data_IF_503130118543
#
_entry.id   IF_503130118543
#
_cell.length_a   1.000
_cell.length_b   1.000
_cell.length_c   1.000
_cell.angle_alpha   90.00
_cell.angle_beta   90.00
_cell.angle_gamma   90.00
#
_symmetry.space_group_name_H-M   'P 1'
#
loop_
_entity.id
_entity.type
_entity.pdbx_description
1 polymer ?
#
# COMPACT_ATOMS: atom_id res chain seq x y z
N UNK A 1 -17.59 -13.17 46.73
CA UNK A 1 -16.37 -11.95 46.56
C UNK A 1 -17.15 -10.97 46.08
N UNK A 2 -17.59 -10.22 46.31
CA UNK A 2 -17.56 -8.40 45.43
C UNK A 2 -16.40 -8.00 45.14
N UNK A 3 -15.84 -8.25 43.99
CA UNK A 3 -14.67 -7.60 43.48
C UNK A 3 -15.03 -5.93 43.46
N UNK A 4 -14.13 -5.48 44.23
CA UNK A 4 -13.47 -3.67 44.58
C UNK A 4 -12.66 -3.98 43.44
N UNK A 5 -13.35 -2.71 42.86
CA UNK A 5 -12.58 -1.74 41.53
C UNK A 5 -10.78 -1.86 41.73
N UNK A 6 -10.87 -1.33 43.38
CA UNK A 6 -9.24 -1.18 43.96
C UNK A 6 -8.86 -2.21 44.01
N UNK A 7 -8.54 -2.91 44.38
CA UNK A 7 -7.96 -4.37 44.01
C UNK A 7 -7.17 -4.69 42.91
N UNK A 8 -8.39 -4.42 41.76
CA UNK A 8 -7.80 -4.78 40.05
C UNK A 8 -6.88 -3.62 39.78
N UNK A 9 -7.13 -2.41 40.46
CA UNK A 9 -6.38 -1.33 39.95
C UNK A 9 -4.83 -1.47 40.89
N UNK A 10 -5.02 -1.80 41.55
CA UNK A 10 -3.60 -2.02 42.73
C UNK A 10 -2.71 -2.97 42.25
N UNK A 11 -3.52 -4.31 42.03
CA UNK A 11 -3.02 -5.99 41.31
C UNK A 11 -1.96 -5.21 40.23
N UNK A 12 -3.06 -4.58 39.02
CA UNK A 12 -2.44 -3.99 37.91
C UNK A 12 -1.55 -3.11 37.85
N UNK A 13 -0.90 -2.15 38.83
CA UNK A 13 -0.16 -1.43 38.72
C UNK A 13 0.87 -2.18 39.62
N UNK A 14 1.29 -2.27 40.31
CA UNK A 14 1.81 -3.42 40.86
C UNK A 14 2.25 -4.44 39.93
N UNK A 15 1.82 -4.76 38.66
CA UNK A 15 2.31 -6.03 38.05
C UNK A 15 3.05 -4.83 36.77
N UNK A 16 1.95 -4.14 36.83
CA UNK A 16 3.07 -3.07 35.60
C UNK A 16 3.96 -2.52 36.29
N UNK A 17 4.34 -2.33 37.34
CA UNK A 17 6.04 -1.93 37.97
C UNK A 17 6.53 -3.11 37.48
N UNK A 18 6.17 -4.10 38.02
CA UNK A 18 7.03 -5.58 37.93
C UNK A 18 7.80 -5.83 36.28
N UNK A 19 6.64 -5.29 35.44
CA UNK A 19 6.84 -5.55 33.87
C UNK A 19 7.98 -4.62 33.66
N UNK A 20 7.68 -3.39 33.99
CA UNK A 20 8.59 -2.69 33.66
C UNK A 20 10.33 -2.71 33.98
N UNK A 21 9.99 -3.41 35.19
CA UNK A 21 11.56 -3.61 35.75
C UNK A 21 12.24 -5.12 35.13
N UNK A 22 11.56 -5.80 34.63
CA UNK A 22 11.76 -7.48 33.67
C UNK A 22 12.28 -6.81 32.29
N UNK A 23 11.20 -5.46 31.60
CA UNK A 23 11.71 -4.71 29.93
C UNK A 23 12.99 -4.08 30.43
N UNK A 24 13.46 -3.61 31.83
CA UNK A 24 14.58 -2.86 32.45
C UNK A 24 16.01 -3.84 32.13
N UNK A 25 15.82 -5.42 32.47
CA UNK A 25 16.50 -5.83 32.65
C UNK A 25 16.66 -6.55 31.33
N UNK A 26 15.73 -6.95 30.47
CA UNK A 26 15.49 -7.15 29.06
C UNK A 26 16.74 -6.00 28.13
N UNK A 27 16.35 -5.31 28.18
CA UNK A 27 17.08 -3.73 27.91
C UNK A 27 18.75 -3.85 27.89
N UNK A 28 18.77 -4.25 29.31
CA UNK A 28 20.42 -4.09 29.95
C UNK A 28 20.97 -5.45 28.81
N UNK A 29 20.33 -7.04 29.06
CA UNK A 29 20.83 -8.39 28.39
C UNK A 29 20.97 -8.10 26.59
N UNK A 30 20.24 -7.21 26.08
CA UNK A 30 20.00 -6.79 24.93
C UNK A 30 21.28 -5.36 24.30
N UNK A 31 21.25 -5.30 25.36
CA UNK A 31 22.82 -4.00 25.22
C UNK A 31 23.77 -4.56 24.68
N UNK A 32 23.92 -5.56 26.00
CA UNK A 32 25.13 -6.29 26.30
C UNK A 32 25.05 -7.44 24.81
N UNK A 33 24.44 -8.17 24.71
CA UNK A 33 24.36 -9.05 23.49
C UNK A 33 24.76 -8.72 22.35
N UNK A 34 24.59 -6.83 21.82
CA UNK A 34 25.30 -6.49 20.65
C UNK A 34 26.63 -5.54 21.12
N UNK A 35 27.51 -5.63 22.23
CA UNK A 35 28.59 -5.20 23.38
C UNK A 35 28.28 -3.51 22.74
N UNK A 36 26.94 -3.19 23.25
CA UNK A 36 26.55 -1.89 23.61
C UNK A 36 26.67 -1.63 25.38
N UNK A 37 26.44 -0.13 25.31
CA UNK A 37 26.42 0.24 27.18
C UNK A 37 24.90 -0.46 27.69
N UNK A 38 24.78 -0.90 28.62
CA UNK A 38 23.51 -1.29 29.41
C UNK A 38 22.33 -0.37 29.21
N UNK A 39 22.30 0.94 29.44
CA UNK A 39 21.30 2.19 29.25
C UNK A 39 21.45 2.72 27.84
N UNK A 40 22.26 1.95 26.65
CA UNK A 40 21.87 1.99 25.74
C UNK A 40 20.56 2.10 25.19
N UNK A 41 19.82 1.29 25.02
CA UNK A 41 18.42 1.39 24.93
C UNK A 41 17.43 1.81 25.68
N UNK A 42 17.53 2.20 26.89
CA UNK A 42 16.65 2.23 27.89
C UNK A 42 16.33 3.93 28.03
N UNK A 43 17.32 4.79 27.42
CA UNK A 43 17.84 6.12 26.74
C UNK A 43 16.86 6.64 25.86
N UNK A 44 17.16 5.62 24.59
CA UNK A 44 15.92 5.97 23.89
C UNK A 44 14.20 6.07 23.55
N UNK A 45 13.77 5.07 25.18
CA UNK A 45 12.60 4.88 25.46
C UNK A 45 11.80 6.70 26.23
N UNK A 46 13.12 7.45 26.56
CA UNK A 46 12.94 8.94 27.07
C UNK A 46 12.66 8.63 28.65
N UNK A 47 12.45 9.94 29.16
CA UNK A 47 12.27 9.98 30.70
C UNK A 47 11.02 9.90 31.17
N UNK A 48 9.75 9.45 30.28
CA UNK A 48 8.70 9.24 30.85
C UNK A 48 8.40 8.26 29.48
N UNK A 49 8.33 7.26 29.40
CA UNK A 49 7.89 6.07 28.35
C UNK A 49 6.80 5.62 28.95
N UNK A 50 5.97 5.50 28.18
CA UNK A 50 4.78 4.76 27.63
C UNK A 50 4.75 3.49 28.67
N UNK A 51 3.89 2.80 29.27
CA UNK A 51 3.71 1.90 29.94
C UNK A 51 2.33 1.71 29.38
N UNK A 52 1.56 0.72 28.07
CA UNK A 52 0.06 0.59 27.84
C UNK A 52 -0.36 -0.97 27.97
N UNK A 53 -1.23 -0.82 28.77
CA UNK A 53 -1.70 -2.31 29.01
C UNK A 53 -3.38 -2.37 28.11
N UNK A 54 -3.42 -3.74 27.62
CA UNK A 54 -4.59 -4.20 26.70
C UNK A 54 -4.78 -5.84 27.03
N UNK A 55 -6.36 -5.75 27.78
CA UNK A 55 -7.14 -6.93 28.38
C UNK A 55 -7.91 -7.41 27.51
N UNK A 56 -7.81 -8.80 27.13
CA UNK A 56 -8.52 -9.26 25.55
C UNK A 56 -9.09 -10.65 26.30
N UNK A 57 -10.20 -10.71 26.19
CA UNK A 57 -10.91 -12.36 26.43
C UNK A 57 -11.73 -12.55 24.92
N UNK A 58 -10.83 -13.36 24.56
CA UNK A 58 -11.42 -14.08 22.96
C UNK A 58 -12.74 -15.30 23.09
N UNK A 59 -13.58 -15.18 22.99
CA UNK A 59 -14.70 -15.65 22.80
C UNK A 59 -14.47 -17.05 22.15
N UNK A 60 -15.22 -17.91 22.59
CA UNK A 60 -15.27 -19.66 21.82
C UNK A 60 -16.50 -19.04 20.32
N UNK A 61 -15.49 -19.39 19.15
CA UNK A 61 -16.00 -19.21 17.92
C UNK A 61 -16.26 -20.47 16.99
N UNK A 62 -17.47 -20.67 16.70
CA UNK A 62 -18.06 -21.65 15.88
C UNK A 62 -17.53 -22.09 14.45
N UNK A 63 -16.32 -21.13 14.06
CA UNK A 63 -15.57 -21.02 12.41
C UNK A 63 -14.72 -20.41 12.74
N UNK A 64 -13.71 -20.99 13.82
CA UNK A 64 -12.28 -20.74 14.05
C UNK A 64 -11.34 -20.67 12.76
N UNK A 65 -11.17 -21.42 11.55
CA UNK A 65 -10.80 -21.30 10.52
C UNK A 65 -10.55 -20.25 9.68
N UNK A 66 -12.07 -19.39 10.16
CA UNK A 66 -12.67 -17.67 9.65
C UNK A 66 -12.21 -16.66 10.13
N UNK A 67 -12.07 -16.83 11.21
CA UNK A 67 -12.08 -15.59 12.07
C UNK A 67 -10.69 -16.06 12.95
N UNK A 68 -9.85 -14.67 12.94
CA UNK A 68 -8.66 -14.16 13.82
C UNK A 68 -9.21 -13.64 15.00
N UNK A 69 -8.72 -13.70 16.25
CA UNK A 69 -8.77 -13.38 17.18
C UNK A 69 -8.14 -12.12 17.05
N UNK A 70 -6.74 -12.22 16.60
CA UNK A 70 -6.04 -10.68 16.03
C UNK A 70 -5.42 -11.05 14.60
N UNK A 71 -5.36 -10.18 13.34
CA UNK A 71 -5.01 -10.45 12.13
C UNK A 71 -3.53 -10.63 12.51
N UNK A 72 -2.98 -11.15 11.44
CA UNK A 72 -1.61 -10.73 11.07
C UNK A 72 -0.80 -9.34 11.57
N UNK A 73 -0.08 -9.22 12.02
CA UNK A 73 0.42 -8.22 12.65
C UNK A 73 1.63 -7.54 13.26
N UNK A 74 2.59 -6.86 12.87
CA UNK A 74 3.99 -6.62 13.58
C UNK A 74 3.10 -5.94 15.06
N UNK A 75 4.32 -5.82 16.10
CA UNK A 75 3.65 -4.97 16.92
C UNK A 75 4.78 -3.15 16.34
N UNK A 76 4.12 -2.24 16.79
CA UNK A 76 4.70 -0.80 16.54
C UNK A 76 5.20 -0.19 18.02
N UNK A 77 5.05 -1.24 19.38
CA UNK A 77 5.83 -0.51 20.39
C UNK A 77 7.18 -1.00 20.23
N UNK A 78 8.10 -0.97 21.37
CA UNK A 78 9.45 -1.12 21.27
C UNK A 78 9.34 -2.90 22.29
N UNK A 79 8.46 -3.07 22.99
CA UNK A 79 8.74 -4.40 23.54
C UNK A 79 7.08 -4.27 24.09
N UNK A 80 7.08 -5.96 23.54
CA UNK A 80 5.76 -6.56 24.22
C UNK A 80 5.66 -7.62 24.90
N UNK A 81 5.00 -7.34 26.42
CA UNK A 81 5.07 -8.80 27.15
C UNK A 81 3.41 -9.31 27.43
N UNK A 82 3.54 -10.40 27.29
CA UNK A 82 2.36 -11.32 27.17
C UNK A 82 2.55 -12.44 28.44
N UNK A 83 1.29 -12.06 28.98
CA UNK A 83 0.45 -12.72 30.13
C UNK A 83 -0.52 -13.55 29.56
N UNK A 84 -0.03 -14.92 28.85
CA UNK A 84 -0.73 -15.68 28.08
C UNK A 84 -1.55 -16.70 29.00
N UNK A 85 -3.16 -16.99 28.51
CA UNK A 85 -3.65 -17.51 28.90
C UNK A 85 -3.29 -19.01 29.88
N UNK A 86 -3.39 -20.18 30.63
CA UNK A 86 -2.97 -20.94 31.46
C UNK A 86 -2.90 -22.43 30.74
N UNK A 87 -4.20 -22.93 29.82
CA UNK A 87 -4.44 -23.69 29.48
C UNK A 87 -5.14 -23.40 27.84
N UNK A 88 -5.33 -22.30 27.39
CA UNK A 88 -5.76 -22.08 25.90
C UNK A 88 -4.88 -21.60 24.73
N UNK A 89 -4.12 -22.30 23.93
CA UNK A 89 -3.23 -21.56 22.74
C UNK A 89 -3.51 -21.02 22.02
N UNK A 90 -3.17 -19.86 21.43
CA UNK A 90 -3.79 -19.57 20.29
C UNK A 90 -2.85 -18.25 19.86
N UNK A 91 -1.66 -17.89 20.26
CA UNK A 91 -0.60 -17.18 19.41
C UNK A 91 0.68 -17.83 18.45
N UNK A 92 0.85 -17.28 17.46
CA UNK A 92 1.25 -17.77 16.72
C UNK A 92 2.04 -16.36 16.06
N UNK A 93 3.33 -17.31 15.80
CA UNK A 93 4.14 -16.25 14.87
C UNK A 93 4.90 -16.69 13.80
N UNK A 94 4.77 -15.38 12.33
CA UNK A 94 5.64 -16.05 11.33
C UNK A 94 7.44 -16.63 11.05
N UNK A 95 7.41 -16.89 11.17
CA UNK A 95 8.81 -17.45 11.05
C UNK A 95 9.01 -18.34 9.22
N UNK A 96 10.15 -18.20 9.03
CA UNK A 96 10.36 -18.79 7.69
C UNK A 96 8.90 -18.81 6.49
N UNK A 97 8.20 -18.12 6.76
CA UNK A 97 7.00 -18.36 5.72
C UNK A 97 6.01 -19.17 6.80
N UNK A 98 6.55 -19.61 7.59
CA UNK A 98 5.34 -20.53 8.46
C UNK A 98 4.93 -20.11 9.64
N UNK A 99 3.72 -20.64 10.10
CA UNK A 99 2.94 -19.94 11.65
C UNK A 99 3.23 -21.01 12.75
N UNK A 100 3.81 -20.65 13.40
CA UNK A 100 4.55 -21.61 14.35
C UNK A 100 3.73 -20.61 16.04
N UNK A 101 3.74 -21.95 16.18
CA UNK A 101 2.54 -21.91 17.59
C UNK A 101 3.23 -21.81 18.99
N UNK A 102 2.77 -20.45 19.53
CA UNK A 102 4.11 -20.36 20.22
C UNK A 102 3.01 -21.27 21.55
N UNK A 103 4.05 -22.26 22.14
CA UNK A 103 3.91 -23.08 23.38
C UNK A 103 3.50 -21.99 24.90
N UNK A 104 2.40 -22.42 25.18
CA UNK A 104 2.34 -22.54 27.26
C UNK A 104 3.90 -22.72 28.07
N UNK A 105 4.09 -21.60 28.49
CA UNK A 105 4.99 -22.53 29.55
C UNK A 105 4.49 -22.14 30.91
N UNK A 106 4.67 -23.13 32.34
CA UNK A 106 4.00 -22.26 32.93
C UNK A 106 4.46 -21.49 33.82
N UNK A 107 4.07 -20.75 34.69
CA UNK A 107 4.72 -19.26 35.12
C UNK A 107 5.59 -18.53 34.58
N UNK A 108 5.32 -18.58 32.35
CA UNK A 108 6.39 -17.94 32.03
C UNK A 108 5.61 -16.87 31.22
N UNK A 109 6.72 -15.63 31.07
CA UNK A 109 5.74 -14.49 30.45
C UNK A 109 6.36 -15.06 28.73
N UNK A 110 5.58 -13.97 27.77
CA UNK A 110 6.11 -14.80 26.28
C UNK A 110 6.09 -12.58 26.56
N UNK A 111 7.84 -12.84 25.78
CA UNK A 111 7.70 -11.59 25.13
C UNK A 111 8.22 -11.06 23.78
N UNK A 112 7.56 -10.48 22.89
CA UNK A 112 7.79 -10.42 21.51
C UNK A 112 8.93 -8.75 21.32
N UNK A 113 9.20 -8.27 20.50
CA UNK A 113 10.05 -7.32 20.19
C UNK A 113 9.17 -6.60 18.99
N UNK A 114 8.74 -4.98 19.53
CA UNK A 114 7.87 -4.45 18.30
C UNK A 114 9.44 -3.83 17.00
N UNK A 115 8.60 -3.09 15.95
CA UNK A 115 9.16 -2.54 15.37
C UNK A 115 10.15 -1.53 15.44
N UNK A 116 10.12 -0.44 16.69
CA UNK A 116 10.21 0.59 16.98
C UNK A 116 12.13 -0.43 17.89
N UNK A 117 11.58 -1.42 18.24
CA UNK A 117 12.95 -2.12 18.71
C UNK A 117 14.35 -2.67 18.08
N UNK A 118 13.61 -3.11 16.90
CA UNK A 118 14.09 -3.11 15.01
C UNK A 118 14.66 -1.96 14.71
N UNK A 119 13.84 -0.81 14.97
CA UNK A 119 14.76 0.46 14.48
C UNK A 119 15.90 0.84 14.83
N UNK A 120 15.94 0.70 16.42
CA UNK A 120 16.85 1.37 17.12
C UNK A 120 18.56 0.27 17.28
N UNK A 121 17.74 -0.96 17.39
CA UNK A 121 19.17 -2.06 16.95
C UNK A 121 19.10 -2.18 15.41
N UNK A 122 19.29 -1.35 14.86
CA UNK A 122 19.29 -1.59 13.13
C UNK A 122 19.15 -2.60 12.83
N UNK A 123 17.96 -3.25 13.11
CA UNK A 123 17.74 -4.63 12.23
C UNK A 123 18.25 -5.96 13.23
N UNK A 124 19.48 -5.33 14.25
CA UNK A 124 19.88 -6.65 14.69
C UNK A 124 18.92 -7.91 15.33
N UNK A 125 17.43 -7.41 16.16
CA UNK A 125 16.54 -7.56 16.45
C UNK A 125 15.33 -7.31 15.40
N UNK A 126 14.63 -8.78 15.08
CA UNK A 126 13.60 -8.24 14.04
C UNK A 126 12.26 -8.45 15.06
N UNK A 127 11.30 -7.46 14.80
CA UNK A 127 10.21 -7.38 14.83
C UNK A 127 9.13 -8.31 14.29
N UNK A 128 8.95 -9.57 14.91
CA UNK A 128 8.26 -10.35 14.06
C UNK A 128 6.52 -10.59 13.83
N UNK A 129 6.10 -10.85 12.49
CA UNK A 129 4.73 -10.48 12.29
C UNK A 129 3.86 -11.82 13.15
N UNK A 130 2.74 -11.71 13.79
CA UNK A 130 2.28 -12.83 15.14
C UNK A 130 0.52 -12.35 14.86
N UNK A 131 -0.17 -13.45 15.20
CA UNK A 131 -1.73 -13.00 15.00
C UNK A 131 -1.90 -14.67 16.00
N UNK A 132 -3.42 -13.99 16.47
CA UNK A 132 -4.15 -15.10 17.58
C UNK A 132 -5.02 -15.65 16.26
N UNK A 133 -5.24 -16.76 16.65
CA UNK A 133 -6.26 -17.72 16.47
C UNK A 133 -7.30 -17.88 17.24
N UNK A 134 -8.45 -18.11 16.92
CA UNK A 134 -9.94 -18.49 17.92
C UNK A 134 -9.88 -20.32 17.83
N UNK A 135 -10.68 -20.59 18.71
CA UNK A 135 -10.95 -21.54 18.99
C UNK A 135 -12.41 -22.13 19.59
N UNK A 136 -12.94 -23.23 19.62
CA UNK A 136 -14.54 -23.63 20.05
C UNK A 136 -14.41 -24.05 20.95
N UNK A 137 -13.64 -24.47 21.92
CA UNK A 137 -13.88 -24.95 23.05
C UNK A 137 -14.07 -24.52 24.47
N UNK A 138 -12.81 -23.01 24.37
CA UNK A 138 -12.86 -22.14 25.17
C UNK A 138 -12.43 -20.94 25.18
N UNK A 139 -13.02 -19.94 25.98
CA UNK A 139 -13.04 -18.70 26.09
C UNK A 139 -10.78 -18.96 26.33
N UNK A 140 -10.43 -17.29 25.78
CA UNK A 140 -9.04 -17.73 26.06
C UNK A 140 -8.62 -15.95 26.67
N UNK A 141 -8.04 -15.62 27.51
CA UNK A 141 -7.61 -14.39 28.39
C UNK A 141 -6.35 -13.86 27.16
N UNK A 142 -5.65 -13.07 27.39
CA UNK A 142 -4.62 -12.53 27.33
C UNK A 142 -4.18 -11.21 28.44
N UNK A 143 -3.72 -11.20 28.76
CA UNK A 143 -3.12 -9.40 29.26
C UNK A 143 -1.54 -9.11 28.48
N UNK A 144 -1.60 -7.86 28.18
CA UNK A 144 -0.55 -7.86 27.25
C UNK A 144 0.22 -6.27 27.34
N UNK A 145 1.09 -6.36 27.92
CA UNK A 145 2.06 -4.27 28.52
C UNK A 145 2.82 -4.76 27.14
N UNK A 146 2.18 -3.16 26.08
CA UNK A 146 3.43 -2.20 25.88
C UNK A 146 4.00 -1.19 26.17
N UNK A 147 5.74 -1.21 26.16
CA UNK A 147 6.53 -0.26 26.40
C UNK A 147 6.83 0.38 25.30
N UNK A 148 6.64 1.76 25.46
CA UNK A 148 6.97 2.77 24.35
C UNK A 148 7.76 3.70 24.90
N UNK A 149 8.46 4.19 23.91
CA UNK A 149 9.09 5.65 24.06
C UNK A 149 7.77 6.39 24.49
N UNK A 150 8.69 7.72 25.27
CA UNK A 150 7.22 8.73 25.53
C UNK A 150 7.14 9.70 24.21
N UNK A 151 6.15 9.96 23.99
CA UNK A 151 5.54 11.02 22.92
C UNK A 151 6.24 11.76 21.92
N UNK A 152 6.29 12.18 21.23
CA UNK A 152 6.84 12.75 19.99
C UNK A 152 8.81 12.47 20.61
N UNK A 153 8.80 11.63 20.70
CA UNK A 153 10.28 11.27 20.58
C UNK A 153 10.81 10.56 19.76
N UNK A 154 11.90 11.21 19.31
CA UNK A 154 12.21 10.44 17.59
C UNK A 154 12.98 9.17 17.85
N UNK A 155 13.12 7.88 17.18
CA UNK A 155 13.41 6.99 17.04
C UNK A 155 14.40 6.81 15.95
N UNK A 156 15.83 6.25 15.93
CA UNK A 156 16.61 5.82 14.87
C UNK A 156 17.72 4.68 15.34
N UNK A 157 17.94 4.21 14.29
CA UNK A 157 19.32 3.49 15.28
C UNK A 157 20.28 3.99 15.78
N UNK A 158 20.62 2.64 16.94
CA UNK A 158 21.61 3.47 18.02
C UNK A 158 23.16 3.44 16.82
N UNK A 159 23.70 4.41 17.45
CA UNK A 159 24.98 5.07 16.59
C UNK A 159 25.38 4.31 16.92
N UNK A 160 25.80 3.50 17.51
CA UNK A 160 27.44 2.46 17.90
C UNK A 160 26.80 1.05 16.69
N UNK A 161 25.77 1.35 16.58
CA UNK A 161 25.31 0.21 15.47
C UNK A 161 25.35 0.24 14.08
N UNK A 162 25.69 1.52 13.10
CA UNK A 162 25.84 1.79 12.11
C UNK A 162 27.34 2.25 12.09
N UNK A 163 27.87 1.52 11.63
CA UNK A 163 29.39 1.64 10.36
C UNK A 163 29.12 1.42 9.08
N UNK A 164 30.41 1.53 8.51
CA UNK A 164 30.77 1.19 7.14
C UNK A 164 30.61 -0.34 6.94
N UNK A 165 30.59 -1.38 7.75
CA UNK A 165 29.94 -2.34 7.67
C UNK A 165 28.71 -3.25 7.89
N UNK A 166 27.96 -1.85 9.06
CA UNK A 166 26.72 -2.10 8.72
C UNK A 166 25.88 -1.00 8.82
N UNK A 167 25.24 -0.79 7.42
CA UNK A 167 24.79 0.85 6.84
C UNK A 167 23.48 0.74 7.50
N UNK A 168 23.45 2.20 7.83
CA UNK A 168 22.26 2.65 8.34
C UNK A 168 20.74 2.15 7.71
N UNK A 169 19.97 1.31 8.17
CA UNK A 169 18.87 0.80 7.64
C UNK A 169 17.62 1.37 7.18
N UNK A 170 17.82 1.85 9.11
CA UNK A 170 15.92 2.96 9.36
C UNK A 170 16.51 4.34 8.96
N UNK A 171 15.79 5.17 9.08
CA UNK A 171 15.27 6.58 8.85
C UNK A 171 15.15 7.08 10.46
N UNK A 172 15.73 8.09 10.68
CA UNK A 172 15.22 8.66 11.87
C UNK A 172 13.44 8.93 11.63
N UNK A 173 12.46 8.56 12.63
CA UNK A 173 11.07 8.48 12.98
C UNK A 173 10.20 8.97 13.77
N UNK A 174 9.55 9.82 13.73
CA UNK A 174 8.45 10.33 15.07
C UNK A 174 7.51 9.75 15.24
N UNK A 175 6.59 9.24 16.31
CA UNK A 175 5.71 9.38 16.16
C UNK A 175 5.33 7.79 15.67
N UNK A 176 6.08 7.21 15.75
CA UNK A 176 6.00 5.59 15.14
C UNK A 176 5.11 4.68 15.39
N UNK A 177 4.60 4.76 16.59
CA UNK A 177 3.48 3.92 17.37
C UNK A 177 1.90 4.55 16.49
N UNK A 178 1.82 5.86 16.31
CA UNK A 178 1.00 6.39 15.67
C UNK A 178 0.90 6.06 14.00
N UNK A 179 1.83 6.21 13.39
CA UNK A 179 2.43 5.70 11.58
C UNK A 179 1.96 4.72 11.61
N UNK A 180 2.47 3.55 12.64
CA UNK A 180 2.18 1.88 12.89
C UNK A 180 0.71 1.76 12.02
N UNK A 181 0.04 2.56 13.80
CA UNK A 181 -1.39 2.38 13.46
C UNK A 181 -2.00 2.74 12.27
N UNK A 182 -1.99 3.78 11.65
CA UNK A 182 -2.01 4.58 10.60
C UNK A 182 -2.15 3.70 9.40
N UNK A 183 -1.29 3.10 9.06
CA UNK A 183 -0.42 1.95 7.63
C UNK A 183 -1.21 1.15 7.85
N UNK A 184 -1.60 0.33 9.20
CA UNK A 184 -2.28 -0.91 9.18
C UNK A 184 -3.93 -0.72 8.67
N UNK A 185 -4.53 0.40 9.28
CA UNK A 185 -5.71 0.94 8.90
C UNK A 185 -5.51 0.95 7.47
N UNK A 186 -5.16 1.82 6.84
CA UNK A 186 -4.85 2.00 5.19
C UNK A 186 -4.57 0.85 4.56
N UNK A 187 -3.70 -0.26 5.32
CA UNK A 187 -3.36 -1.11 4.56
C UNK A 187 -4.86 -2.34 4.64
N UNK A 188 -5.15 -2.28 5.69
CA UNK A 188 -7.06 -2.95 6.20
C UNK A 188 -8.06 -2.31 4.52
N UNK A 189 -8.06 -1.17 4.62
CA UNK A 189 -8.78 -0.41 3.40
C UNK A 189 -8.47 -0.87 2.05
N UNK A 190 -6.56 -0.92 1.84
CA UNK A 190 -6.80 -1.31 0.44
C UNK A 190 -7.19 -2.92 0.11
N UNK A 191 -7.31 -3.43 0.98
CA UNK A 191 -7.76 -4.82 0.96
C UNK A 191 -9.25 -4.92 0.99
N UNK A 192 -9.97 -4.10 1.37
CA UNK A 192 -11.45 -4.13 1.28
C UNK A 192 -11.76 -3.44 -0.29
N UNK A 193 -10.85 -2.45 -0.60
CA UNK A 193 -11.08 -2.25 -2.35
C UNK A 193 -10.71 -3.13 -3.03
N UNK A 194 -9.32 -3.99 -2.46
CA UNK A 194 -9.35 -5.39 -3.46
C UNK A 194 -10.57 -6.39 -3.54
N UNK A 195 -11.39 -6.35 -2.37
CA UNK A 195 -12.51 -7.19 -1.63
C UNK A 195 -13.74 -6.79 -2.27
N UNK A 196 -13.90 -5.51 -2.81
CA UNK A 196 -15.18 -5.39 -3.53
C UNK A 196 -14.60 -5.44 -4.74
N UNK A 197 -13.84 -5.00 -5.35
CA UNK A 197 -13.42 -5.12 -7.40
C UNK A 197 -13.78 -7.06 -7.35
N UNK A 198 -12.97 -7.82 -6.67
CA UNK A 198 -13.49 -9.50 -6.72
C UNK A 198 -14.56 -9.89 -6.90
N UNK A 199 -15.68 -9.57 -5.54
CA UNK A 199 -16.77 -9.34 -5.53
C UNK A 199 -17.40 -9.24 -6.47
N UNK A 200 -17.49 -8.11 -7.49
CA UNK A 200 -17.70 -7.62 -8.79
C UNK A 200 -17.54 -8.58 -9.91
N UNK A 201 -16.83 -9.15 -9.88
CA UNK A 201 -15.75 -9.75 -11.60
C UNK A 201 -16.44 -11.38 -10.78
N UNK A 202 -17.01 -11.76 -9.73
CA UNK A 202 -17.52 -13.13 -9.32
C UNK A 202 -18.95 -12.75 -9.49
N UNK A 203 -19.39 -12.11 -10.54
CA UNK A 203 -20.81 -11.68 -10.33
C UNK A 203 -21.27 -12.44 -11.52
N UNK A 204 -21.99 -13.01 -11.93
CA UNK A 204 -22.50 -13.93 -12.89
C UNK A 204 -22.65 -12.64 -14.07
N UNK A 205 -22.02 -13.17 -15.93
CA UNK A 205 -21.69 -12.43 -16.97
C UNK A 205 -22.89 -11.40 -17.16
N UNK A 206 -24.04 -11.89 -16.98
CA UNK A 206 -25.49 -10.80 -16.90
C UNK A 206 -25.37 -9.79 -16.46
N UNK A 207 -24.63 -10.00 -14.91
CA UNK A 207 -25.23 -8.89 -14.45
C UNK A 207 -23.79 -7.87 -14.38
N UNK A 208 -22.73 -8.43 -14.86
CA UNK A 208 -21.48 -7.21 -15.18
C UNK A 208 -21.83 -6.98 -16.37
N UNK A 209 -22.57 -7.23 -17.19
CA UNK A 209 -22.81 -6.69 -18.42
C UNK A 209 -24.20 -5.19 -18.49
N UNK A 210 -24.26 -5.37 -17.72
CA UNK A 210 -25.86 -4.41 -17.32
C UNK A 210 -24.85 -3.28 -17.09
N UNK A 211 -23.73 -3.33 -16.62
CA UNK A 211 -22.65 -2.11 -16.70
C UNK A 211 -21.96 -2.09 -17.82
N UNK A 212 -22.45 -2.81 -19.52
CA UNK A 212 -21.45 -3.05 -20.17
C UNK A 212 -20.83 -1.58 -20.70
N UNK A 213 -19.89 -1.89 -21.30
CA UNK A 213 -19.56 -0.42 -22.83
C UNK A 213 -20.32 -0.58 -23.54
N UNK A 214 -20.59 0.33 -24.09
CA UNK A 214 -20.89 0.99 -25.54
C UNK A 214 -19.93 0.47 -26.74
N UNK A 215 -20.25 0.72 -27.98
CA UNK A 215 -19.27 -0.43 -28.61
C UNK A 215 -18.50 0.94 -28.85
N UNK A 216 -17.92 2.40 -28.42
CA UNK A 216 -17.04 3.05 -28.92
C UNK A 216 -16.62 3.96 -27.58
N UNK A 217 -17.37 3.89 -26.61
CA UNK A 217 -16.86 4.33 -25.44
C UNK A 217 -16.00 4.21 -24.62
N UNK A 218 -15.82 5.18 -23.71
CA UNK A 218 -14.45 4.99 -22.94
C UNK A 218 -14.62 3.90 -21.36
N UNK A 219 -16.03 4.14 -21.40
CA UNK A 219 -16.32 3.25 -19.76
C UNK A 219 -16.81 2.43 -19.55
N UNK A 220 -17.23 1.24 -18.47
CA UNK A 220 -18.13 0.28 -18.72
C UNK A 220 -17.33 -1.21 -18.51
N UNK A 221 -17.96 -1.90 -18.67
CA UNK A 221 -17.64 -3.45 -18.43
C UNK A 221 -17.36 -3.75 -19.86
N UNK A 222 -15.93 -4.31 -20.40
CA UNK A 222 -15.27 -4.66 -21.33
C UNK A 222 -14.55 -4.13 -22.14
N UNK A 223 -13.87 -5.20 -22.93
CA UNK A 223 -12.39 -4.95 -23.57
C UNK A 223 -12.31 -3.93 -23.85
N UNK A 224 -11.31 -3.55 -24.95
CA UNK A 224 -10.89 -1.90 -25.76
C UNK A 224 -11.58 -2.47 -27.09
N UNK A 225 -12.22 -1.53 -27.51
CA UNK A 225 -12.90 -1.52 -28.62
C UNK A 225 -12.34 -2.00 -29.90
N UNK A 226 -12.14 -2.94 -30.73
CA UNK A 226 -11.52 -3.49 -31.80
C UNK A 226 -11.71 -2.33 -32.85
N UNK A 227 -10.77 -1.84 -33.62
CA UNK A 227 -10.45 -0.86 -33.96
C UNK A 227 -10.01 -1.64 -35.61
N UNK A 228 -9.56 -2.92 -35.53
CA UNK A 228 -9.19 -3.80 -36.57
C UNK A 228 -9.34 -5.23 -36.57
N UNK A 229 -9.17 -5.99 -37.39
CA UNK A 229 -9.39 -7.62 -37.46
C UNK A 229 -8.48 -8.30 -36.89
N UNK A 230 -7.00 -7.63 -37.06
CA UNK A 230 -5.66 -8.44 -36.97
C UNK A 230 -5.43 -7.19 -35.63
N UNK A 231 -6.35 -6.92 -34.19
CA UNK A 231 -5.87 -6.56 -33.34
C UNK A 231 -5.63 -7.90 -32.67
N UNK A 232 -4.50 -7.40 -31.83
CA UNK A 232 -4.49 -8.55 -30.41
C UNK A 232 -5.01 -7.86 -29.49
N UNK A 233 -5.65 -8.99 -28.59
CA UNK A 233 -6.68 -8.36 -27.45
C UNK A 233 -6.16 -8.60 -26.48
N UNK A 234 -5.99 -8.16 -25.36
CA UNK A 234 -5.42 -8.23 -24.23
C UNK A 234 -6.09 -9.61 -23.07
N UNK A 235 -5.17 -9.98 -22.66
CA UNK A 235 -6.12 -11.46 -21.87
C UNK A 235 -6.51 -11.03 -20.39
N UNK A 236 -7.39 -10.14 -20.75
CA UNK A 236 -8.54 -9.50 -18.98
C UNK A 236 -9.54 -9.45 -19.16
N UNK A 237 -10.18 -8.93 -18.44
CA UNK A 237 -11.68 -8.39 -17.73
C UNK A 237 -11.46 -7.07 -17.37
N UNK A 238 -12.03 -5.88 -17.91
CA UNK A 238 -11.95 -4.46 -17.08
C UNK A 238 -13.33 -3.75 -17.20
N UNK A 239 -13.51 -3.11 -16.01
CA UNK A 239 -14.43 -2.17 -15.88
C UNK A 239 -13.84 -1.10 -15.43
N UNK A 240 -13.88 0.10 -16.36
CA UNK A 240 -14.02 1.60 -16.55
C UNK A 240 -14.70 2.07 -16.14
N UNK A 241 -14.48 3.46 -15.25
CA UNK A 241 -15.44 4.55 -14.65
C UNK A 241 -14.90 5.90 -15.09
N UNK A 242 -15.80 6.97 -15.09
CA UNK A 242 -14.93 8.07 -14.50
C UNK A 242 -15.56 8.73 -12.89
N UNK A 243 -14.65 8.91 -12.26
CA UNK A 243 -14.72 9.22 -11.13
C UNK A 243 -14.24 10.70 -10.82
N UNK A 244 -13.78 11.47 -11.69
CA UNK A 244 -14.14 12.93 -11.42
C UNK A 244 -14.06 13.31 -12.80
N UNK A 245 -14.25 14.68 -13.17
CA UNK A 245 -15.49 15.59 -12.21
C UNK A 245 -16.71 14.61 -11.87
N UNK A 246 -17.59 14.62 -11.00
CA UNK A 246 -18.41 13.91 -10.47
C UNK A 246 -19.93 14.60 -11.31
N UNK A 247 -20.06 15.68 -11.91
CA UNK A 247 -21.27 15.84 -12.82
C UNK A 247 -21.03 15.47 -14.02
N UNK A 248 -20.20 14.50 -14.27
CA UNK A 248 -19.54 14.34 -15.87
C UNK A 248 -20.07 12.23 -15.74
N UNK A 249 -20.65 12.02 -14.43
CA UNK A 249 -20.56 10.44 -14.49
C UNK A 249 -21.47 10.02 -14.94
N UNK A 250 -21.59 9.03 -15.41
CA UNK A 250 -22.57 7.77 -16.10
C UNK A 250 -22.59 6.86 -14.83
N UNK A 251 -23.49 7.03 -14.07
CA UNK A 251 -23.71 6.28 -12.72
C UNK A 251 -24.24 4.75 -13.26
N UNK A 252 -25.10 4.89 -14.51
CA UNK A 252 -25.38 3.71 -15.02
C UNK A 252 -23.98 2.59 -15.30
N UNK A 253 -23.15 2.85 -15.33
CA UNK A 253 -21.94 2.15 -15.88
C UNK A 253 -21.00 1.57 -14.76
N UNK A 254 -21.80 2.53 -13.07
CA UNK A 254 -21.05 1.55 -11.96
C UNK A 254 -21.57 1.28 -11.03
N UNK A 255 -21.36 -0.24 -11.03
CA UNK A 255 -21.54 -1.07 -10.27
C UNK A 255 -22.15 -0.78 -8.37
N UNK A 256 -23.75 -1.32 -8.59
CA UNK A 256 -24.30 -1.45 -7.48
C UNK A 256 -24.27 -2.83 -6.58
N UNK A 257 -23.23 -3.57 -7.12
CA UNK A 257 -23.19 -5.00 -6.54
C UNK A 257 -21.54 -5.20 -6.59
N UNK A 258 -20.73 -5.64 -5.42
CA UNK A 258 -21.26 -4.98 -4.15
C UNK A 258 -22.09 -3.76 -3.53
N UNK A 259 -22.48 -4.07 -2.68
CA UNK A 259 -23.59 -2.78 -2.02
C UNK A 259 -22.88 -1.60 -1.92
N UNK A 260 -21.48 -2.01 -1.74
CA UNK A 260 -20.44 -0.95 -0.87
C UNK A 260 -19.52 -0.90 -2.28
N UNK A 261 -19.62 -1.11 -3.13
CA UNK A 261 -18.49 -0.94 -4.28
C UNK A 261 -17.96 1.06 -4.40
N UNK A 262 -19.04 1.32 -4.71
CA UNK A 262 -19.08 3.16 -5.18
C UNK A 262 -18.32 3.62 -3.84
N UNK A 263 -19.08 3.62 -2.67
CA UNK A 263 -18.87 3.83 -1.88
C UNK A 263 -16.91 3.42 -1.13
N UNK A 264 -16.54 2.47 -1.60
CA UNK A 264 -15.44 2.14 -1.48
C UNK A 264 -14.52 3.09 -2.60
N UNK A 265 -14.97 2.93 -3.63
CA UNK A 265 -14.13 3.39 -4.86
C UNK A 265 -14.09 4.96 -4.69
N UNK A 266 -14.85 5.69 -4.40
CA UNK A 266 -14.81 6.73 -4.45
C UNK A 266 -13.86 7.29 -3.26
N UNK A 267 -14.25 6.99 -1.72
CA UNK A 267 -12.94 7.13 -0.67
C UNK A 267 -11.54 6.92 -1.18
N UNK A 268 -11.67 5.80 -1.96
CA UNK A 268 -9.89 5.34 -2.61
C UNK A 268 -9.84 6.25 -3.42
N UNK A 269 -10.77 7.08 -4.02
CA UNK A 269 -10.42 8.19 -5.38
C UNK A 269 -9.90 9.59 -4.37
N UNK A 270 -10.20 9.49 -3.48
CA UNK A 270 -10.02 10.85 -2.54
C UNK A 270 -8.98 10.73 -1.77
N UNK A 271 -8.41 9.48 -1.71
CA UNK A 271 -7.01 9.39 -0.56
C UNK A 271 -5.64 9.01 -1.59
N UNK A 272 -6.60 8.76 -2.96
CA UNK A 272 -5.47 9.02 -4.09
C UNK A 272 -5.07 10.12 -5.02
N UNK A 273 -6.15 11.13 -4.45
CA UNK A 273 -6.09 12.46 -5.10
C UNK A 273 -5.13 13.01 -4.62
N UNK A 274 -5.32 12.85 -2.94
CA UNK A 274 -4.30 13.32 -1.95
C UNK A 274 -3.19 13.01 -1.88
N UNK A 275 -2.68 12.15 -2.30
CA UNK A 275 -1.63 11.01 -2.50
C UNK A 275 -0.82 12.13 -3.99
N UNK A 276 -1.45 11.64 -4.88
CA UNK A 276 -1.28 13.06 -5.93
C UNK A 276 -1.14 14.26 -5.61
N UNK A 277 -1.52 14.81 -5.18
CA UNK A 277 -1.37 16.20 -4.33
C UNK A 277 0.02 16.36 -3.83
N UNK A 278 0.14 15.88 -3.24
CA UNK A 278 1.89 15.04 -2.28
C UNK A 278 2.66 15.02 -3.37
N UNK A 279 2.52 14.32 -4.31
CA UNK A 279 3.19 13.80 -5.25
C UNK A 279 3.83 14.85 -6.37
N UNK A 280 2.96 16.06 -6.68
CA UNK A 280 2.82 17.21 -7.56
C UNK A 280 4.41 18.18 -6.59
N UNK A 281 4.09 18.11 -5.11
CA UNK A 281 4.64 19.22 -4.50
C UNK A 281 6.17 18.59 -4.54
N UNK A 282 6.12 17.50 -4.18
CA UNK A 282 7.51 16.63 -3.75
C UNK A 282 8.14 16.73 -5.78
N UNK A 283 7.99 16.36 -6.49
CA UNK A 283 8.28 16.73 -7.58
C UNK A 283 8.90 18.10 -8.36
N UNK A 284 7.35 18.62 -8.13
CA UNK A 284 8.33 20.49 -8.39
C UNK A 284 9.44 20.65 -7.46
N UNK A 285 9.82 20.33 -6.38
CA UNK A 285 10.38 20.68 -5.14
C UNK A 285 11.90 19.92 -5.54
N UNK A 286 12.02 18.59 -6.02
CA UNK A 286 12.94 17.83 -6.52
C UNK A 286 13.45 17.99 -7.64
N UNK A 287 13.05 19.24 -8.48
CA UNK A 287 12.92 20.25 -9.78
C UNK A 287 13.54 21.55 -9.01
N UNK A 288 13.26 22.02 -8.30
CA UNK A 288 13.42 23.69 -7.60
C UNK A 288 12.67 24.28 -8.43
N UNK A 289 11.36 23.92 -8.54
CA UNK A 289 10.23 25.13 -8.53
C UNK A 289 9.10 24.98 -7.88
N UNK A 290 8.29 26.11 -7.70
CA UNK A 290 7.25 26.17 -7.23
C UNK A 290 6.39 24.52 -6.96
N UNK A 291 5.77 24.82 -5.72
CA UNK A 291 5.31 23.41 -5.54
C UNK A 291 4.05 23.16 -6.32
N UNK A 292 3.27 24.62 -6.68
CA UNK A 292 1.83 24.33 -8.01
C UNK A 292 2.38 24.14 -9.02
N UNK A 293 3.86 23.94 -9.33
CA UNK A 293 4.00 24.21 -11.13
C UNK A 293 3.16 23.20 -11.92
N UNK A 294 3.54 21.75 -11.27
CA UNK A 294 2.51 20.65 -11.61
C UNK A 294 0.92 20.64 -12.10
N UNK A 295 0.72 21.03 -11.02
CA UNK A 295 -0.84 21.22 -10.64
C UNK A 295 -1.30 22.27 -10.98
N UNK A 296 -0.95 23.27 -11.42
CA UNK A 296 -1.57 24.46 -12.47
C UNK A 296 -1.62 24.28 -13.62
N UNK A 297 -1.09 23.24 -14.61
CA UNK A 297 -1.09 22.40 -15.65
C UNK A 297 -2.14 21.68 -15.79
N UNK A 298 -2.90 20.82 -14.49
CA UNK A 298 -3.84 20.04 -15.13
C UNK A 298 -5.59 20.32 -14.46
N UNK A 299 -5.50 21.89 -14.02
CA UNK A 299 -6.85 22.32 -13.77
C UNK A 299 -7.66 22.23 -12.86
N UNK A 300 -8.39 22.61 -12.78
CA UNK A 300 -9.40 22.41 -11.63
C UNK A 300 -10.84 21.40 -12.06
N UNK A 301 -10.79 21.00 -13.53
CA UNK A 301 -11.95 20.11 -14.22
C UNK A 301 -10.71 19.41 -14.16
N UNK A 302 -9.52 18.87 -13.87
CA UNK A 302 -8.80 17.76 -13.79
C UNK A 302 -9.53 16.34 -13.83
N UNK A 303 -9.40 15.19 -14.65
CA UNK A 303 -10.07 14.14 -14.79
C UNK A 303 -9.31 13.13 -13.84
N UNK A 304 -10.17 12.11 -12.95
CA UNK A 304 -9.79 11.06 -12.85
C UNK A 304 -10.63 9.42 -13.22
N UNK A 305 -9.91 9.10 -13.60
CA UNK A 305 -10.72 7.57 -14.46
C UNK A 305 -9.68 6.36 -13.59
N UNK A 306 -10.88 5.91 -13.18
CA UNK A 306 -10.73 4.29 -12.57
C UNK A 306 -10.80 3.30 -13.46
N UNK A 307 -9.83 2.05 -13.51
CA UNK A 307 -9.50 0.92 -14.52
C UNK A 307 -9.45 -0.47 -13.29
N UNK A 308 -10.30 -1.32 -13.63
CA UNK A 308 -10.04 -2.46 -12.10
C UNK A 308 -10.10 -3.59 -13.44
N UNK A 309 -9.54 -4.33 -13.48
CA UNK A 309 -8.92 -5.59 -14.42
C UNK A 309 -8.41 -6.61 -13.34
N UNK A 310 -8.98 -7.86 -14.17
CA UNK A 310 -9.12 -8.99 -13.43
C UNK A 310 -8.53 -9.61 -14.85
N UNK A 311 -7.35 -10.48 -14.71
CA UNK A 311 -6.81 -11.24 -15.24
C UNK A 311 -6.85 -12.72 -14.98
N UNK A 312 -7.75 -13.71 -15.71
CA UNK A 312 -7.44 -14.95 -15.45
C UNK A 312 -6.40 -15.64 -15.86
N UNK A 313 -6.36 -17.30 -15.67
CA UNK A 313 -5.64 -18.14 -15.59
C UNK A 313 -5.16 -18.21 -17.47
N UNK A 314 -4.22 -18.38 -17.55
CA UNK A 314 -3.96 -18.52 -18.96
C UNK A 314 -2.74 -19.91 -19.08
N UNK A 315 -3.74 -20.65 -20.04
CA UNK A 315 -2.65 -21.92 -20.43
C UNK A 315 -1.37 -21.71 -21.72
N UNK A 316 -1.10 -20.94 -21.54
CA UNK A 316 -0.17 -20.38 -22.73
C UNK A 316 0.03 -18.81 -22.88
N UNK A 317 0.76 -18.70 -21.42
CA UNK A 317 1.31 -17.31 -20.95
C UNK A 317 2.14 -16.52 -21.48
N UNK A 318 2.97 -17.83 -22.38
CA UNK A 318 4.03 -17.21 -23.37
C UNK A 318 3.65 -16.32 -24.83
N UNK A 319 2.18 -16.15 -24.95
CA UNK A 319 1.57 -16.04 -26.48
C UNK A 319 0.76 -15.17 -25.88
N UNK A 320 0.16 -14.38 -24.79
CA UNK A 320 -0.50 -13.24 -24.95
C UNK A 320 0.44 -12.21 -23.55
N UNK A 321 -0.44 -11.27 -23.66
CA UNK A 321 -0.28 -10.04 -22.16
C UNK A 321 -1.70 -10.39 -21.92
N UNK A 322 -1.52 -10.05 -20.66
CA UNK A 322 -2.99 -9.59 -19.64
C UNK A 322 -2.92 -7.71 -20.03
N UNK A 323 -1.98 -7.08 -20.48
CA UNK A 323 -1.64 -6.04 -20.97
C UNK A 323 -0.76 -5.66 -21.98
N UNK A 324 -1.03 -5.63 -23.29
CA UNK A 324 0.01 -5.48 -24.32
C UNK A 324 1.24 -4.19 -23.54
N UNK A 325 2.69 -4.10 -24.09
CA UNK A 325 3.45 -3.41 -24.15
C UNK A 325 3.08 -2.03 -24.58
N UNK A 326 3.02 -0.60 -23.78
CA UNK A 326 2.49 0.72 -23.60
C UNK A 326 2.98 1.59 -22.85
N UNK A 327 3.17 2.92 -23.24
CA UNK A 327 3.38 4.06 -21.97
C UNK A 327 1.67 4.41 -21.63
N UNK A 328 1.68 5.08 -20.51
CA UNK A 328 0.18 5.72 -20.08
C UNK A 328 0.34 6.90 -20.25
N UNK A 329 -0.89 7.09 -21.54
CA UNK A 329 -1.57 8.74 -22.03
C UNK A 329 -1.92 9.19 -20.05
N UNK A 330 -1.83 9.14 -19.37
CA UNK A 330 -2.34 9.99 -17.74
C UNK A 330 -0.91 10.77 -17.57
N UNK A 331 -1.35 11.89 -16.72
CA UNK A 331 -0.21 12.63 -16.02
C UNK A 331 0.15 11.47 -15.18
N UNK A 332 -0.48 10.98 -13.53
CA UNK A 332 -0.16 10.09 -12.97
C UNK A 332 -0.63 9.08 -13.20
N UNK A 333 0.16 7.64 -12.78
CA UNK A 333 -0.90 6.75 -12.88
C UNK A 333 -1.20 6.23 -11.19
N UNK A 334 -1.59 6.04 -10.94
CA UNK A 334 -1.75 5.04 -9.09
C UNK A 334 -2.37 3.64 -9.23
N UNK A 335 -1.52 2.76 -9.02
CA UNK A 335 -1.80 1.41 -8.93
C UNK A 335 -1.64 0.51 -8.01
N UNK A 336 -3.06 0.09 -7.62
CA UNK A 336 -2.99 -0.97 -6.26
C UNK A 336 -2.95 -2.45 -7.64
N UNK A 337 -1.98 -2.90 -7.16
CA UNK A 337 -1.49 -4.45 -7.25
C UNK A 337 -2.20 -5.36 -6.64
N UNK A 338 -2.43 -6.79 -7.50
CA UNK A 338 -2.53 -7.46 -6.31
C UNK A 338 -2.53 -7.91 -5.39
N UNK A 339 -2.44 -8.47 -4.17
CA UNK A 339 -1.88 -8.83 -3.00
C UNK A 339 -0.82 -9.97 -2.87
N UNK A 340 -0.66 -10.70 -3.78
CA UNK A 340 0.37 -11.99 -3.99
C UNK A 340 0.51 -12.44 -5.21
N UNK A 341 0.11 -11.96 -6.40
CA UNK A 341 0.39 -12.04 -7.87
C UNK A 341 1.36 -11.10 -8.67
N UNK A 342 2.23 -11.30 -8.92
CA UNK A 342 3.03 -10.61 -9.56
C UNK A 342 2.46 -11.02 -10.91
N UNK A 343 3.16 -9.84 -12.08
CA UNK A 343 2.61 -9.65 -13.34
C UNK A 343 2.94 -8.25 -14.09
N UNK A 344 2.56 -6.77 -13.05
CA UNK A 344 3.55 -5.69 -14.17
C UNK A 344 5.32 -6.19 -14.26
N UNK A 345 5.37 -5.46 -15.66
CA UNK A 345 7.00 -5.94 -16.10
C UNK A 345 6.70 -3.79 -16.27
N UNK A 346 7.94 -3.36 -16.44
CA UNK A 346 8.73 -1.82 -16.58
C UNK A 346 9.80 -2.62 -17.23
N UNK A 347 9.95 -2.19 -19.10
CA UNK A 347 11.08 -1.82 -19.67
C UNK A 347 11.96 -0.44 -19.12
N UNK A 348 12.91 -1.09 -18.99
CA UNK A 348 14.12 -0.17 -18.62
C UNK A 348 15.74 -0.78 -19.44
N UNK A 349 16.41 0.32 -19.39
CA UNK A 349 17.46 -0.04 -20.08
C UNK A 349 17.24 -1.46 -21.66
N UNK A 350 16.29 -0.66 -22.20
CA UNK A 350 15.93 -2.22 -23.28
C UNK A 350 15.54 -3.77 -22.36
N UNK A 351 15.25 -3.56 -21.19
CA UNK A 351 15.17 -4.97 -20.25
C UNK A 351 13.74 -4.82 -19.55
N UNK A 352 12.97 -6.32 -19.28
CA UNK A 352 11.84 -6.14 -18.92
C UNK A 352 12.38 -6.46 -17.60
N UNK A 353 11.86 -5.62 -16.74
CA UNK A 353 11.63 -5.60 -15.09
C UNK A 353 10.47 -6.12 -14.71
N UNK A 354 10.47 -7.06 -13.81
CA UNK A 354 9.10 -7.42 -12.80
C UNK A 354 9.17 -6.46 -11.85
N UNK A 355 8.24 -6.02 -11.28
CA UNK A 355 7.50 -5.05 -10.72
C UNK A 355 7.31 -5.87 -9.18
N UNK A 356 7.78 -6.51 -8.33
CA UNK A 356 7.46 -6.55 -6.96
C UNK A 356 6.48 -6.44 -6.41
N UNK A 357 5.49 -7.64 -5.85
CA UNK A 357 4.56 -7.15 -5.29
C UNK A 357 4.57 -7.12 -3.70
N UNK A 358 4.17 -5.81 -3.26
CA UNK A 358 4.73 -5.13 -1.68
C UNK A 358 3.21 -5.41 -1.61
N UNK A 359 2.84 -5.95 -0.11
CA UNK A 359 1.53 -6.15 0.33
C UNK A 359 1.35 -4.31 0.92
N UNK A 360 0.23 -3.95 1.13
CA UNK A 360 -0.45 -2.76 1.45
C UNK A 360 0.51 -1.36 0.52
N UNK A 361 1.24 -1.53 -0.70
CA UNK A 361 1.88 -0.64 -1.31
C UNK A 361 0.81 -0.08 -2.45
N UNK A 362 1.39 1.04 -3.02
CA UNK A 362 0.71 1.86 -4.74
C UNK A 362 1.82 1.79 -5.01
N UNK A 363 1.87 1.10 -6.18
CA UNK A 363 2.97 1.64 -7.53
C UNK A 363 2.48 2.75 -8.24
N UNK A 364 3.38 4.11 -8.06
CA UNK A 364 3.43 4.75 -9.35
C UNK A 364 3.94 4.93 -10.36
N UNK A 365 3.12 5.15 -11.65
CA UNK A 365 3.72 5.69 -12.86
C UNK A 365 3.26 6.86 -13.43
N UNK A 366 4.25 7.89 -14.02
CA UNK A 366 3.82 8.57 -14.80
C UNK A 366 3.78 8.44 -16.06
N UNK A 367 3.01 9.16 -16.46
CA UNK A 367 2.27 9.38 -18.08
C UNK A 367 3.24 10.24 -18.88
N UNK A 368 2.72 10.31 -20.31
CA UNK A 368 3.12 11.06 -21.03
C UNK A 368 3.18 12.21 -20.78
N UNK A 369 1.74 12.88 -20.24
CA UNK A 369 1.72 14.24 -20.23
C UNK A 369 2.49 15.01 -19.21
N UNK A 370 2.66 14.10 -17.64
CA UNK A 370 3.63 14.59 -16.84
C UNK A 370 5.35 14.27 -17.84
N UNK A 371 5.41 13.37 -18.78
CA UNK A 371 7.03 13.58 -19.38
C UNK A 371 6.97 15.31 -20.24
N UNK A 372 6.15 15.45 -20.68
CA UNK A 372 5.60 16.58 -21.37
C UNK A 372 5.87 17.97 -20.67
N UNK A 373 5.27 17.79 -19.73
CA UNK A 373 5.12 18.76 -18.67
C UNK A 373 6.39 19.32 -17.64
N UNK A 374 7.50 17.73 -17.55
CA UNK A 374 8.91 18.03 -17.16
C UNK A 374 10.08 18.04 -18.31
N UNK A 375 9.49 18.75 -18.98
CA UNK A 375 10.58 18.69 -20.25
C UNK A 375 11.82 17.68 -20.65
N UNK A 376 10.91 16.60 -20.30
CA UNK A 376 11.72 15.31 -20.78
C UNK A 376 12.42 14.58 -19.14
N UNK A 377 12.28 15.52 -18.22
CA UNK A 377 13.04 15.11 -17.38
C UNK A 377 12.71 13.56 -16.40
N UNK A 378 11.20 14.02 -15.98
CA UNK A 378 10.54 12.49 -15.58
C UNK A 378 10.21 11.55 -17.10
N UNK A 379 10.40 10.29 -16.98
CA UNK A 379 9.96 9.66 -18.00
C UNK A 379 8.88 8.81 -17.98
N UNK A 380 8.09 8.70 -18.88
CA UNK A 380 7.18 7.62 -19.34
C UNK A 380 7.07 6.60 -19.79
N UNK A 381 7.49 5.62 -18.81
CA UNK A 381 7.92 4.00 -18.99
C UNK A 381 6.99 3.09 -19.25
N UNK A 382 7.58 2.51 -20.89
CA UNK A 382 6.67 1.46 -21.17
C UNK A 382 6.82 0.12 -20.37
N UNK A 383 5.81 -0.13 -20.27
CA UNK A 383 5.11 -1.08 -19.05
C UNK A 383 4.60 -1.98 -20.17
N UNK A 384 4.40 -3.51 -19.40
CA UNK A 384 3.13 -4.70 -19.90
C UNK A 384 2.88 -4.83 -18.28
N UNK A 385 1.76 -6.30 -18.68
CA UNK A 385 1.11 -6.76 -18.07
C UNK A 385 1.30 -8.93 -18.19
N UNK A 386 2.50 -9.34 -17.92
CA UNK A 386 1.95 -10.65 -18.31
C UNK A 386 1.13 -11.24 -17.49
N UNK A 387 1.08 -12.78 -18.28
CA UNK A 387 -0.08 -13.48 -17.47
C UNK A 387 0.67 -14.86 -17.01
N UNK A 388 -0.12 -15.57 -15.97
CA UNK A 388 0.12 -16.99 -15.14
C UNK A 388 -0.95 -18.19 -15.70
N UNK A 389 -0.67 -19.40 -15.54
CA UNK A 389 -0.94 -20.40 -15.44
C UNK A 389 -1.57 -21.06 -14.33
N UNK A 390 -1.53 -20.06 -12.95
CA UNK A 390 -1.63 -20.59 -12.13
C UNK A 390 -2.52 -20.09 -10.80
N UNK A 391 -2.36 -18.37 -11.08
CA UNK A 391 -3.65 -17.67 -9.92
C UNK A 391 -4.16 -16.25 -11.25
N UNK A 392 -5.04 -16.03 -10.60
CA UNK A 392 -5.92 -15.12 -11.20
C UNK A 392 -5.11 -13.94 -10.58
N UNK A 393 -5.26 -12.89 -11.10
CA UNK A 393 -4.68 -11.67 -10.54
C UNK A 393 -5.96 -10.35 -10.61
N UNK A 394 -6.08 -9.36 -10.17
CA UNK A 394 -6.89 -7.78 -9.82
C UNK A 394 -5.88 -7.39 -9.54
N UNK A 395 -5.86 -5.91 -10.75
CA UNK A 395 -5.17 -4.92 -10.10
C UNK A 395 -6.74 -3.29 -10.12
N UNK A 396 -6.08 -2.46 -9.83
CA UNK A 396 -6.93 -1.12 -9.40
C UNK A 396 -6.02 -0.06 -10.00
N UNK A 397 -6.33 0.81 -11.38
CA UNK A 397 -5.50 1.47 -11.73
C UNK A 397 -6.22 2.79 -11.97
N UNK A 398 -5.73 3.99 -11.21
CA UNK A 398 -6.10 5.33 -11.06
C UNK A 398 -6.00 6.30 -11.64
N UNK A 399 -6.35 6.60 -13.24
CA UNK A 399 -5.22 8.03 -13.91
C UNK A 399 -5.70 8.96 -13.88
N UNK A 400 -4.76 9.74 -13.33
CA UNK A 400 -5.12 11.27 -12.88
C UNK A 400 -4.97 12.25 -14.33
N UNK A 401 -5.59 12.79 -15.46
CA UNK A 401 -5.22 12.87 -16.84
C UNK A 401 -5.41 15.17 -15.76
N UNK A 402 -4.73 15.78 -16.67
CA UNK A 402 -5.15 17.51 -16.99
C UNK A 402 -6.61 17.31 -17.63
N UNK A 403 -6.88 18.49 -17.48
CA UNK A 403 -8.42 18.84 -17.68
C UNK A 403 -8.37 19.17 -19.40
N UNK A 404 -9.10 18.32 -20.38
CA UNK A 404 -9.24 18.39 -21.91
C UNK A 404 -9.24 19.63 -22.34
N UNK A 405 -9.79 20.60 -21.79
CA UNK A 405 -9.87 22.08 -22.03
C UNK A 405 -8.57 22.74 -21.55
N UNK A 406 -7.82 22.54 -21.13
CA UNK A 406 -6.04 22.82 -20.63
C UNK A 406 -5.14 22.59 -22.01
N UNK A 407 -4.10 23.38 -21.81
CA UNK A 407 -3.19 22.99 -22.77
C UNK A 407 -2.11 22.74 -21.49
N UNK A 408 -1.21 21.57 -22.19
CA UNK A 408 -0.02 21.44 -21.06
C UNK A 408 1.26 21.61 -22.27
N UNK A 409 2.22 21.87 -21.52
CA UNK A 409 3.74 22.19 -22.13
C UNK A 409 4.39 22.20 -21.47
N UNK A 410 5.86 22.08 -21.56
CA UNK A 410 7.20 22.11 -20.72
C UNK A 410 6.92 23.69 -19.98
N UNK A 411 6.73 22.99 -18.09
CA UNK A 411 7.60 24.03 -17.25
C UNK A 411 8.38 25.25 -17.83
N UNK A 412 8.08 26.38 -18.20
CA UNK A 412 9.49 27.12 -18.65
C UNK A 412 10.51 27.34 -18.13
N UNK A 413 10.80 26.92 -16.63
CA UNK A 413 12.08 27.24 -15.19
C UNK A 413 12.82 25.81 -15.96
N UNK A 414 11.87 24.57 -16.97
CA UNK A 414 12.86 23.44 -17.10
C UNK A 414 13.22 23.63 -18.34
N UNK A 415 13.39 24.74 -19.02
CA UNK A 415 13.41 25.31 -20.84
C UNK A 415 14.12 26.12 -20.57
N UNK A 416 15.91 26.04 -21.15
CA UNK A 416 17.20 26.67 -21.12
C UNK A 416 18.32 26.22 -22.33
N UNK A 417 19.10 27.22 -22.44
CA UNK A 417 20.14 26.66 -23.41
C UNK A 417 20.60 25.63 -23.60
N UNK A 418 20.92 24.97 -22.10
CA UNK A 418 21.68 23.39 -21.95
C UNK A 418 20.25 22.34 -22.17
N UNK A 419 19.08 22.27 -21.58
CA UNK A 419 18.25 21.67 -21.89
C UNK A 419 16.72 22.45 -22.84
N UNK A 420 16.94 22.54 -24.24
CA UNK A 420 16.09 22.98 -24.99
C UNK A 420 14.39 22.67 -24.56
N UNK A 421 13.38 23.33 -25.12
CA UNK A 421 12.15 22.94 -25.21
C UNK A 421 12.13 21.53 -25.89
N UNK A 422 11.74 20.42 -25.85
CA UNK A 422 11.85 19.25 -26.34
C UNK A 422 9.98 18.87 -27.12
N UNK A 423 9.42 19.76 -26.37
CA UNK A 423 7.70 19.23 -26.65
C UNK A 423 7.14 20.67 -27.00
N UNK A 424 5.89 20.31 -27.93
CA UNK A 424 5.27 21.20 -28.10
C UNK A 424 4.05 21.55 -27.00
N UNK A 425 3.03 22.56 -26.94
CA UNK A 425 2.05 22.62 -26.34
C UNK A 425 0.91 21.84 -26.92
N UNK A 426 0.40 21.18 -25.98
CA UNK A 426 -0.99 20.31 -26.27
C UNK A 426 -1.77 20.48 -25.63
N UNK A 427 -2.85 20.21 -26.54
CA UNK A 427 -4.71 20.59 -26.09
C UNK A 427 -4.90 19.40 -25.96
N UNK A 428 -5.55 18.54 -24.95
CA UNK A 428 -6.64 17.19 -24.80
C UNK A 428 -5.46 16.24 -25.67
N UNK A 429 -4.40 15.50 -24.82
CA UNK A 429 -3.78 14.58 -25.02
C UNK A 429 -4.41 13.50 -25.18
N UNK A 430 -5.36 12.98 -24.45
CA UNK A 430 -6.33 11.92 -24.63
C UNK A 430 -7.14 11.54 -25.77
N UNK A 431 -7.20 12.96 -26.80
CA UNK A 431 -8.06 12.32 -27.94
C UNK A 431 -7.00 12.06 -28.99
N UNK A 432 -5.59 13.17 -28.95
CA UNK A 432 -4.80 12.79 -29.57
C UNK A 432 -3.68 11.29 -29.27
N UNK A 433 -3.62 10.72 -28.62
CA UNK A 433 -3.47 9.19 -27.55
C UNK A 433 -4.12 8.33 -28.77
N UNK A 434 -6.03 8.59 -28.58
CA UNK A 434 -6.52 7.43 -29.51
C UNK A 434 -6.54 7.79 -31.03
N UNK A 435 -6.74 9.25 -31.45
CA UNK A 435 -5.74 8.78 -32.78
C UNK A 435 -4.09 9.01 -33.05
N UNK A 436 -3.61 8.69 -32.82
CA UNK A 436 -2.50 7.74 -32.92
C UNK A 436 -2.25 6.39 -32.88
N UNK A 437 -2.93 6.19 -32.01
CA UNK A 437 -3.49 4.92 -31.21
C UNK A 437 -4.21 4.26 -32.91
N UNK A 438 -5.12 4.61 -33.42
CA UNK A 438 -5.80 4.06 -34.28
C UNK A 438 -4.53 4.25 -35.66
N UNK A 439 -3.77 4.93 -35.66
CA UNK A 439 -2.57 4.85 -36.97
C UNK A 439 -1.14 4.40 -36.58
N UNK A 440 -1.70 3.87 -35.06
CA UNK A 440 0.10 2.49 -35.09
C UNK A 440 0.96 3.96 -34.66
N UNK A 441 0.88 5.17 -34.75
CA UNK A 441 1.59 6.06 -34.40
C UNK A 441 2.15 5.81 -32.64
N UNK A 442 3.68 6.35 -32.11
CA UNK A 442 3.73 6.84 -31.22
C UNK A 442 3.31 8.25 -30.21
N UNK A 443 2.24 8.48 -29.72
CA UNK A 443 1.65 9.95 -29.71
C UNK A 443 2.51 10.72 -28.92
N UNK A 444 3.95 10.36 -27.93
CA UNK A 444 4.92 11.38 -27.41
C UNK A 444 5.44 11.49 -28.67
N UNK A 445 6.18 11.10 -29.95
CA UNK A 445 6.72 10.83 -30.94
C UNK A 445 6.71 12.22 -31.66
N UNK A 446 4.54 12.62 -31.94
CA UNK A 446 4.12 13.51 -32.56
C UNK A 446 3.86 15.02 -32.05
N UNK A 447 4.43 14.81 -30.85
CA UNK A 447 3.94 16.01 -29.61
C UNK A 447 5.90 16.64 -29.72
N UNK A 448 6.76 15.56 -30.07
CA UNK A 448 8.35 15.79 -30.01
C UNK A 448 8.37 17.34 -30.88
N UNK A 449 9.28 18.29 -30.58
CA UNK A 449 10.58 19.42 -31.11
C UNK A 449 11.53 18.57 -32.50
#
# INVERSE_FOLDING_TARGET
MSYDSRYCRETIDEYATNIDSVIGNLFKAMAKSLKLAENSFSKQFGERPIMQGRFVLYPTCTRPDQVFGVKPHSDGSGVTVLLQDKEVQGLQVLKEDQWLKVPIIPHALFVNLGDQMQILSNGAFKSPIHRVVTNREREKMSVVMFKKPEPEKEIEPVDQLVDEKRPRLYKKVKNYSTLHYECFQKGLFLDKVREVIIKFFELPIEEKQRHGKAAVAKEGYGLDSLVTEKQVIDWSDRLSVLIYPEDQRDLKLWPEKPQDFRETIEEYAMNIDSVVSILFKAMAKSLKLEESSFSKQFGDRSVMQGRFILYPTCTRPDQVFGVKPHSDGSGVTVLLQDKEVQGLQVLKDDQWLTVPVIPHALFVNLGDQMQIMSNGVFKSPFHRVVTNREREKITVAMFKRPDPEKEIEPVDQLVDEKRPRLYKKVKNYAALNYECFQKGLVPLDTVKI
#
